data_IF_001733167778
#
_entry.id   IF_001733167778
#
_cell.length_a   1.000
_cell.length_b   1.000
_cell.length_c   1.000
_cell.angle_alpha   90.00
_cell.angle_beta   90.00
_cell.angle_gamma   90.00
#
_symmetry.space_group_name_H-M   'P 1'
#
loop_
_entity.id
_entity.type
_entity.pdbx_description
1 polymer ?
#
# COMPACT_ATOMS: atom_id res chain seq x y z
N UNK A 1 18.02 -17.17 19.95
CA UNK A 1 19.87 -16.73 19.43
C UNK A 1 19.73 -15.07 19.27
N UNK A 2 20.58 -14.35 20.04
CA UNK A 2 20.53 -12.83 19.66
C UNK A 2 21.57 -12.68 18.83
N UNK A 3 21.56 -11.97 18.03
CA UNK A 3 22.33 -11.83 16.40
C UNK A 3 22.29 -10.87 15.83
N UNK A 4 22.89 -10.50 15.17
CA UNK A 4 22.81 -9.11 14.17
C UNK A 4 22.58 -10.04 12.96
N UNK A 5 21.67 -9.31 11.92
CA UNK A 5 21.36 -9.21 10.92
C UNK A 5 21.66 -8.05 9.96
N UNK A 6 22.45 -8.83 8.88
CA UNK A 6 22.63 -7.19 7.98
C UNK A 6 21.49 -8.12 6.48
N UNK A 7 20.74 -7.12 5.90
CA UNK A 7 20.06 -7.25 5.02
C UNK A 7 20.38 -6.40 3.95
N UNK A 8 20.57 -6.90 2.27
CA UNK A 8 20.63 -5.69 1.48
C UNK A 8 19.93 -5.94 0.18
N UNK A 9 19.51 -5.07 -0.63
CA UNK A 9 18.67 -5.50 -1.75
C UNK A 9 19.47 -4.13 -3.00
N UNK A 10 19.71 -4.87 -4.01
CA UNK A 10 19.81 -3.87 -5.06
C UNK A 10 18.57 -3.84 -5.64
N UNK A 11 18.00 -2.20 -6.23
CA UNK A 11 17.59 -1.98 -7.36
C UNK A 11 17.62 -0.77 -7.97
N UNK A 12 16.74 -0.48 -9.39
CA UNK A 12 17.24 0.08 -10.61
C UNK A 12 15.89 1.22 -10.00
N UNK A 13 16.43 2.63 -10.17
CA UNK A 13 15.80 3.80 -10.35
C UNK A 13 15.40 4.51 -11.54
N UNK A 14 14.27 3.86 -12.21
CA UNK A 14 14.21 4.76 -14.13
C UNK A 14 14.73 5.81 -13.65
N UNK A 15 15.12 6.21 -14.99
CA UNK A 15 15.56 7.93 -15.23
C UNK A 15 14.82 9.13 -15.44
N UNK A 16 13.57 8.58 -15.50
CA UNK A 16 11.99 9.75 -15.80
C UNK A 16 11.31 9.21 -14.55
N UNK A 17 11.59 8.65 -13.56
CA UNK A 17 11.03 8.74 -11.97
C UNK A 17 11.62 9.94 -11.25
N UNK A 18 10.76 10.69 -10.47
CA UNK A 18 11.20 11.78 -9.68
C UNK A 18 11.82 11.16 -8.26
N UNK A 19 12.79 12.08 -7.94
CA UNK A 19 13.21 11.97 -6.95
C UNK A 19 12.86 13.07 -5.61
N UNK A 20 12.07 13.91 -5.46
CA UNK A 20 11.81 14.55 -4.65
C UNK A 20 10.47 13.70 -3.90
N UNK A 21 10.58 14.06 -2.56
CA UNK A 21 9.27 13.77 -1.77
C UNK A 21 9.33 12.59 -1.45
N UNK A 22 10.64 11.94 -1.48
CA UNK A 22 11.20 10.25 -1.00
C UNK A 22 11.01 10.19 0.60
N UNK A 23 10.64 8.99 1.09
CA UNK A 23 10.35 8.55 2.03
C UNK A 23 11.10 7.05 2.54
N UNK A 24 11.63 6.74 3.48
CA UNK A 24 12.04 5.23 3.66
C UNK A 24 10.65 4.75 4.65
N UNK A 25 9.36 3.60 4.25
CA UNK A 25 8.56 3.38 5.14
C UNK A 25 9.58 2.15 5.71
N UNK A 26 9.34 1.98 7.17
CA UNK A 26 10.26 0.77 7.63
C UNK A 26 9.92 0.49 8.72
N UNK A 27 10.36 -1.01 8.85
CA UNK A 27 9.82 -1.79 10.27
C UNK A 27 10.87 -2.22 10.69
N UNK A 28 10.44 -2.18 12.06
CA UNK A 28 12.24 -3.20 12.85
C UNK A 28 11.70 -4.07 14.15
N UNK A 29 12.92 -4.88 15.19
CA UNK A 29 12.55 -5.74 16.25
C UNK A 29 14.02 -5.69 16.16
N UNK A 30 14.90 -5.06 16.68
CA UNK A 30 15.42 -3.98 17.96
C UNK A 30 15.64 -3.01 17.41
N UNK A 31 17.19 -2.78 17.39
CA UNK A 31 18.05 -1.26 16.71
C UNK A 31 17.89 -1.50 15.23
N UNK A 32 18.04 -1.19 14.74
CA UNK A 32 17.89 -0.72 13.41
C UNK A 32 18.66 0.28 12.90
N UNK A 33 19.31 0.69 11.88
CA UNK A 33 20.50 1.17 10.93
C UNK A 33 20.22 1.19 9.59
N UNK A 34 19.56 2.00 8.49
CA UNK A 34 19.21 1.82 7.24
C UNK A 34 20.27 2.69 6.43
N UNK A 35 20.55 2.33 5.23
CA UNK A 35 21.64 2.93 4.67
C UNK A 35 21.04 2.64 3.03
N UNK A 36 21.39 3.70 2.24
CA UNK A 36 20.62 3.98 1.01
C UNK A 36 22.15 4.67 0.13
N UNK A 37 22.68 3.48 -0.57
CA UNK A 37 24.01 3.31 -1.46
C UNK A 37 25.12 3.82 -0.22
N UNK A 38 25.31 3.42 0.50
CA UNK A 38 26.00 3.78 2.26
C UNK A 38 25.75 4.70 2.36
N UNK A 39 25.23 5.35 2.69
CA UNK A 39 24.51 7.27 3.59
C UNK A 39 23.75 6.38 4.18
N UNK A 40 23.68 6.61 5.53
CA UNK A 40 22.63 6.51 6.27
C UNK A 40 21.61 7.26 6.44
N UNK A 41 20.69 6.60 6.49
CA UNK A 41 19.19 7.55 6.42
C UNK A 41 17.98 7.33 7.26
N UNK A 42 18.36 6.54 8.33
CA UNK A 42 17.63 5.96 9.07
C UNK A 42 18.21 5.33 10.54
N UNK A 43 17.79 5.50 11.49
CA UNK A 43 18.74 4.75 13.09
C UNK A 43 17.10 4.51 13.62
N UNK A 44 16.82 3.75 14.80
CA UNK A 44 16.12 3.94 15.73
C UNK A 44 16.27 2.61 16.40
N UNK A 45 15.74 3.10 17.72
CA UNK A 45 16.22 2.68 18.96
C UNK A 45 15.99 0.78 19.35
N UNK A 46 15.77 0.26 20.31
CA UNK A 46 15.44 -0.77 21.11
C UNK A 46 13.84 -0.56 20.73
N UNK A 47 13.46 -1.63 20.25
CA UNK A 47 11.65 -1.88 20.39
C UNK A 47 11.62 -2.43 19.20
N UNK A 48 9.83 -2.95 19.50
CA UNK A 48 9.18 -3.58 17.89
C UNK A 48 8.19 -2.32 17.26
N UNK A 49 8.42 -1.21 16.67
CA UNK A 49 8.33 -0.73 15.95
C UNK A 49 7.68 -0.82 13.88
N UNK A 50 6.11 -0.63 13.96
CA UNK A 50 6.06 -0.68 12.16
C UNK A 50 5.64 0.69 11.91
N UNK A 51 5.78 0.53 10.27
CA UNK A 51 5.11 1.31 9.45
C UNK A 51 5.76 2.75 9.60
N UNK A 52 7.22 3.13 10.20
CA UNK A 52 7.70 4.29 10.63
C UNK A 52 8.17 5.07 9.30
N UNK A 53 7.75 6.05 9.12
CA UNK A 53 8.08 7.04 7.81
C UNK A 53 9.27 8.13 8.20
N UNK A 54 10.18 8.21 7.47
CA UNK A 54 11.15 9.01 7.62
C UNK A 54 11.54 9.52 5.79
N UNK A 55 12.03 11.19 6.21
CA UNK A 55 11.88 11.67 4.62
C UNK A 55 13.71 11.00 3.96
N UNK A 56 13.53 10.74 3.30
CA UNK A 56 14.62 10.72 2.74
C UNK A 56 15.40 11.95 2.39
N UNK A 57 16.73 12.56 2.69
CA UNK A 57 17.09 13.78 2.49
C UNK A 57 17.49 13.84 1.05
N UNK A 58 17.46 15.11 0.77
CA UNK A 58 17.26 15.46 -1.03
C UNK A 58 18.68 15.24 -1.74
N UNK A 59 19.71 15.37 -1.05
CA UNK A 59 21.20 14.68 -1.26
C UNK A 59 21.49 13.55 -1.65
N UNK A 60 20.78 12.56 -0.90
CA UNK A 60 20.36 11.34 -1.04
C UNK A 60 19.27 10.85 -2.34
N UNK A 61 18.62 11.54 -2.17
CA UNK A 61 17.52 11.05 -3.41
C UNK A 61 17.86 11.30 -4.60
N UNK A 62 18.55 12.64 -4.66
CA UNK A 62 19.44 12.94 -5.78
C UNK A 62 20.82 11.78 -6.10
N UNK A 63 21.38 11.23 -5.40
CA UNK A 63 22.48 10.12 -5.76
C UNK A 63 22.19 9.09 -5.80
N UNK A 64 20.37 8.83 -6.20
CA UNK A 64 20.02 7.92 -6.73
C UNK A 64 20.66 7.14 -8.71
N UNK A 65 20.68 6.13 -8.62
CA UNK A 65 21.59 5.92 -10.32
C UNK A 65 19.97 5.57 -10.99
N UNK A 66 20.09 5.08 -12.21
CA UNK A 66 19.22 4.53 -12.90
C UNK A 66 19.29 3.03 -12.63
N UNK A 67 20.24 2.51 -12.10
CA UNK A 67 20.69 0.90 -12.11
C UNK A 67 21.64 0.62 -11.26
N UNK A 68 21.39 -0.30 -10.55
CA UNK A 68 22.77 -0.65 -9.46
C UNK A 68 22.35 -0.11 -7.89
N UNK A 69 21.52 0.59 -7.41
CA UNK A 69 21.58 1.38 -6.03
C UNK A 69 21.24 0.15 -5.14
N UNK A 70 21.41 0.54 -3.83
CA UNK A 70 21.57 -0.53 -3.03
C UNK A 70 20.82 0.21 -1.38
N UNK A 71 20.00 -0.74 -1.16
CA UNK A 71 19.59 -0.74 0.08
C UNK A 71 19.68 -1.37 0.95
N UNK A 72 20.27 -1.44 2.09
CA UNK A 72 20.64 -1.75 3.37
C UNK A 72 20.36 -1.64 4.65
N UNK A 73 20.15 -2.57 5.39
CA UNK A 73 19.93 -2.41 7.10
C UNK A 73 20.54 -3.28 7.85
N UNK A 74 20.78 -2.51 8.58
CA UNK A 74 22.06 -3.79 10.14
C UNK A 74 20.68 -3.56 11.33
N UNK A 75 20.18 -4.53 11.28
CA UNK A 75 19.29 -4.66 12.74
C UNK A 75 19.73 -5.77 13.31
N UNK A 76 20.26 -5.07 15.10
CA UNK A 76 20.64 -5.68 15.86
C UNK A 76 19.53 -6.63 16.93
N UNK A 77 19.20 -7.69 16.86
CA UNK A 77 18.48 -8.42 18.20
C UNK A 77 18.80 -8.41 19.51
N UNK A 78 18.17 -7.84 20.65
CA UNK A 78 18.66 -7.96 21.32
C UNK A 78 17.82 -9.09 22.53
N UNK A 79 16.76 -9.91 21.86
CA UNK A 79 16.30 -10.72 22.35
C UNK A 79 15.04 -11.38 22.03
N UNK A 80 14.36 -12.29 21.48
CA UNK A 80 13.02 -12.94 21.34
C UNK A 80 13.19 -12.78 19.89
N UNK A 81 12.12 -12.62 19.09
CA UNK A 81 12.01 -12.11 17.83
C UNK A 81 12.95 -11.03 17.15
N UNK A 82 12.73 -11.53 15.75
CA UNK A 82 13.78 -10.45 14.67
C UNK A 82 12.55 -10.18 13.42
N UNK A 83 12.52 -8.70 13.48
CA UNK A 83 11.68 -8.23 12.22
C UNK A 83 12.72 -7.21 11.94
N UNK A 84 12.38 -7.34 10.31
CA UNK A 84 13.06 -6.29 9.34
C UNK A 84 12.60 -5.77 8.14
N UNK A 85 11.43 -5.32 7.72
CA UNK A 85 11.05 -4.85 6.36
C UNK A 85 11.53 -3.40 5.90
N UNK A 86 11.62 -3.22 5.05
CA UNK A 86 11.99 -1.62 4.48
C UNK A 86 11.50 -1.34 2.82
N UNK A 87 10.99 0.12 2.54
CA UNK A 87 11.00 0.07 0.60
C UNK A 87 10.62 1.57 0.99
N UNK A 88 11.04 1.97 -0.17
CA UNK A 88 11.23 3.40 -0.56
C UNK A 88 9.77 3.94 -1.16
N UNK A 89 9.52 4.94 -0.56
CA UNK A 89 8.32 5.68 -1.42
C UNK A 89 8.37 6.95 -1.88
N UNK A 90 7.28 6.97 -2.32
CA UNK A 90 6.55 8.77 -2.84
C UNK A 90 5.73 9.21 -2.03
N UNK A 91 5.76 10.38 -1.36
CA UNK A 91 4.65 10.67 -0.92
C UNK A 91 4.10 11.42 -1.69
N UNK A 92 2.78 10.79 -2.51
CA UNK A 92 1.71 11.85 -3.09
C UNK A 92 1.18 12.87 -2.38
N UNK A 93 1.35 13.38 -2.68
CA UNK A 93 -0.29 14.32 -2.08
C UNK A 93 -1.45 13.99 -1.92
N UNK A 94 -2.47 14.13 -1.18
CA UNK A 94 -4.09 13.37 -1.32
C UNK A 94 -4.53 14.49 -2.12
N UNK A 95 -5.09 14.11 -3.61
CA UNK A 95 -5.53 15.18 -4.27
C UNK A 95 -4.98 15.35 -5.39
N UNK A 96 -3.69 14.97 -5.55
CA UNK A 96 -2.36 14.88 -7.01
C UNK A 96 -2.83 13.59 -8.05
N UNK A 97 -3.67 12.51 -7.31
CA UNK A 97 -4.05 11.40 -8.20
C UNK A 97 -5.38 11.61 -8.69
N UNK A 98 -6.44 12.20 -7.95
CA UNK A 98 -7.50 12.35 -8.61
C UNK A 98 -8.11 13.70 -8.55
N UNK A 99 -8.38 14.18 -10.19
CA UNK A 99 -9.00 15.52 -10.26
C UNK A 99 -10.38 16.12 -9.51
N UNK A 100 -11.32 15.03 -9.13
CA UNK A 100 -12.52 15.05 -8.89
C UNK A 100 -13.16 14.00 -8.03
N UNK A 101 -13.73 14.40 -7.13
CA UNK A 101 -14.51 13.41 -6.23
C UNK A 101 -15.49 12.61 -6.57
N UNK A 102 -15.70 11.71 -6.80
CA UNK A 102 -16.99 11.19 -7.09
C UNK A 102 -18.18 11.05 -6.07
N UNK A 103 -19.50 11.77 -6.80
CA UNK A 103 -20.35 11.94 -5.87
C UNK A 103 -21.45 10.76 -5.44
N UNK A 104 -21.58 10.26 -4.16
CA UNK A 104 -22.36 9.12 -4.01
C UNK A 104 -23.84 9.28 -4.12
N UNK A 105 -24.24 8.76 -4.72
CA UNK A 105 -25.98 8.88 -4.98
C UNK A 105 -27.02 8.13 -4.31
N UNK A 106 -26.10 6.98 -4.37
CA UNK A 106 -27.24 6.00 -3.20
C UNK A 106 -26.54 5.17 -2.75
N UNK A 107 -26.88 4.46 -1.83
CA UNK A 107 -26.72 3.45 -1.23
C UNK A 107 -27.13 2.12 -0.46
N UNK A 108 -27.81 0.90 -1.05
CA UNK A 108 -28.75 -0.27 -0.58
C UNK A 108 -28.17 -1.35 0.20
N UNK A 109 -28.32 -1.31 1.46
CA UNK A 109 -27.93 -2.51 2.31
C UNK A 109 -28.66 -3.73 2.30
N UNK A 110 -28.38 -4.41 1.82
CA UNK A 110 -28.96 -6.31 2.23
C UNK A 110 -28.41 -7.39 2.69
N UNK A 111 -29.15 -8.42 3.31
CA UNK A 111 -28.63 -9.24 4.23
C UNK A 111 -26.97 -9.51 3.45
N UNK A 112 -26.41 -10.12 1.85
CA UNK A 112 -25.54 -10.15 1.10
C UNK A 112 -24.76 -9.45 0.32
N UNK A 113 -25.29 -8.50 -0.03
CA UNK A 113 -25.23 -7.36 -0.77
C UNK A 113 -25.28 -6.12 -0.31
N UNK A 114 -24.26 -5.15 -0.69
CA UNK A 114 -23.99 -3.81 -0.61
C UNK A 114 -24.20 -3.12 -2.09
N UNK A 115 -24.78 -2.30 -2.49
CA UNK A 115 -25.23 -1.55 -3.64
C UNK A 115 -24.66 -0.11 -3.70
N UNK A 116 -23.85 0.47 -4.31
CA UNK A 116 -23.48 1.82 -4.47
C UNK A 116 -23.34 2.67 -5.95
N UNK A 117 -24.34 3.55 -5.80
CA UNK A 117 -24.08 4.59 -7.28
C UNK A 117 -22.84 5.64 -7.07
N UNK A 118 -22.72 6.03 -7.81
CA UNK A 118 -21.28 7.26 -7.66
C UNK A 118 -21.76 7.42 -9.32
N UNK A 119 -21.13 9.30 -9.28
CA UNK A 119 -21.39 9.92 -10.25
C UNK A 119 -19.98 11.10 -10.18
N UNK A 120 -19.41 10.65 -11.69
CA UNK A 120 -18.37 11.76 -11.28
C UNK A 120 -17.82 12.15 -13.10
N UNK A 121 -17.20 13.03 -13.57
CA UNK A 121 -16.95 13.38 -14.90
C UNK A 121 -17.72 12.58 -16.25
N UNK A 122 -19.32 12.70 -16.24
CA UNK A 122 -20.28 12.64 -16.71
C UNK A 122 -20.37 10.59 -17.20
N UNK A 123 -19.84 10.21 -16.21
CA UNK A 123 -19.98 8.86 -16.09
C UNK A 123 -20.83 8.64 -14.51
N UNK A 124 -21.40 7.26 -14.52
CA UNK A 124 -21.84 6.78 -13.58
C UNK A 124 -21.52 5.27 -13.29
N UNK A 125 -21.30 5.07 -12.43
CA UNK A 125 -20.59 3.86 -11.36
C UNK A 125 -21.34 2.98 -10.50
N UNK A 126 -21.91 2.10 -10.69
CA UNK A 126 -22.56 0.67 -10.17
C UNK A 126 -21.67 -0.03 -9.45
N UNK A 127 -21.50 -0.32 -8.02
CA UNK A 127 -20.71 -0.81 -7.46
C UNK A 127 -21.59 -1.94 -6.66
N UNK A 128 -20.95 -3.22 -6.63
CA UNK A 128 -21.82 -4.24 -5.60
C UNK A 128 -20.57 -4.72 -4.64
N UNK A 129 -20.84 -4.91 -3.77
CA UNK A 129 -19.90 -5.68 -2.62
C UNK A 129 -21.29 -6.80 -2.33
N UNK A 130 -20.76 -8.53 -2.65
CA UNK A 130 -21.49 -9.35 -2.16
C UNK A 130 -20.43 -9.99 -1.54
N UNK A 131 -20.63 -11.01 -0.72
CA UNK A 131 -20.62 -12.03 0.47
C UNK A 131 -21.69 -13.09 0.06
N UNK A 132 -20.73 -14.02 -0.49
CA UNK A 132 -21.44 -15.20 -0.97
C UNK A 132 -22.32 -16.40 0.08
N UNK A 133 -23.23 -15.87 0.41
CA UNK A 133 -23.92 -16.45 2.22
C UNK A 133 -24.88 -17.46 1.94
N UNK A 134 -24.50 -18.42 1.11
CA UNK A 134 -25.46 -19.92 1.29
C UNK A 134 -25.55 -20.86 1.83
N UNK A 135 -26.67 -20.12 3.18
CA UNK A 135 -27.52 -21.26 3.88
C UNK A 135 -27.18 -23.02 3.54
N UNK A 136 -27.54 -23.13 2.11
CA UNK A 136 -27.57 -24.73 2.29
C UNK A 136 -26.39 -25.12 1.57
N UNK A 137 -25.52 -24.11 1.94
CA UNK A 137 -23.94 -24.70 0.71
C UNK A 137 -23.00 -24.59 1.68
N UNK A 138 -22.30 -25.21 2.47
CA UNK A 138 -21.70 -25.02 3.73
C UNK A 138 -19.84 -24.65 3.05
N UNK A 139 -19.70 -25.17 2.09
CA UNK A 139 -18.52 -24.64 1.33
C UNK A 139 -18.36 -23.55 0.63
N UNK A 140 -19.52 -22.87 0.02
CA UNK A 140 -19.44 -21.88 -0.14
C UNK A 140 -19.42 -20.70 1.00
N UNK A 141 -20.45 -21.02 1.97
CA UNK A 141 -20.29 -20.14 3.04
C UNK A 141 -19.30 -20.18 3.95
N UNK A 142 -17.77 -21.25 3.92
CA UNK A 142 -16.57 -21.35 4.41
C UNK A 142 -15.57 -20.74 3.53
N UNK A 143 -16.19 -20.23 2.22
CA UNK A 143 -14.77 -19.84 1.21
C UNK A 143 -14.35 -18.43 1.59
N UNK A 144 -13.46 -17.91 1.27
CA UNK A 144 -13.09 -16.33 2.14
C UNK A 144 -13.23 -15.65 0.44
N UNK A 145 -14.19 -16.06 0.07
CA UNK A 145 -14.09 -15.25 -1.19
C UNK A 145 -15.64 -13.59 -1.53
N UNK A 146 -15.07 -12.72 -1.58
CA UNK A 146 -15.79 -12.07 -1.58
C UNK A 146 -15.25 -10.96 -3.18
N UNK A 147 -17.01 -10.59 -3.53
CA UNK A 147 -17.24 -10.39 -5.19
C UNK A 147 -17.21 -8.70 -4.89
N UNK A 148 -16.28 -7.74 -6.21
CA UNK A 148 -16.66 -6.69 -6.39
C UNK A 148 -17.27 -6.57 -7.90
N UNK A 149 -18.66 -6.55 -8.06
CA UNK A 149 -19.46 -6.46 -9.23
C UNK A 149 -19.05 -4.85 -9.77
N UNK A 150 -19.01 -4.27 -11.18
CA UNK A 150 -18.81 -2.98 -11.33
C UNK A 150 -19.96 -2.77 -12.51
N UNK A 151 -20.43 -1.53 -12.53
CA UNK A 151 -21.07 -1.28 -14.22
C UNK A 151 -21.18 0.25 -14.16
N UNK A 152 -20.54 0.57 -15.99
CA UNK A 152 -20.17 1.93 -15.86
C UNK A 152 -21.07 2.33 -17.03
N UNK A 153 -21.67 3.29 -17.14
CA UNK A 153 -22.32 3.96 -18.05
C UNK A 153 -22.24 5.39 -17.87
N UNK A 154 -22.04 5.95 -19.53
CA UNK A 154 -22.52 7.32 -19.62
C UNK A 154 -23.37 7.81 -19.62
N UNK A 155 -23.63 9.43 -18.49
CA UNK A 155 -25.13 9.84 -18.30
C UNK A 155 -25.03 11.06 -19.00
N UNK A 156 -23.67 11.62 -19.66
CA UNK A 156 -23.98 12.99 -20.03
C UNK A 156 -24.16 12.65 -21.95
N UNK A 157 -24.17 11.49 -22.56
CA UNK A 157 -24.40 10.76 -23.96
C UNK A 157 -23.23 11.06 -24.98
N UNK A 158 -22.17 11.09 -23.98
CA UNK A 158 -20.90 11.30 -24.74
C UNK A 158 -19.56 10.08 -24.22
N UNK A 159 -19.07 9.07 -25.43
CA UNK A 159 -17.86 8.19 -25.03
C UNK A 159 -17.06 8.70 -24.21
N UNK A 160 -16.34 8.00 -22.82
CA UNK A 160 -15.63 7.97 -21.85
C UNK A 160 -14.66 6.73 -21.76
N UNK A 161 -13.26 6.99 -21.68
CA UNK A 161 -11.94 6.22 -21.30
C UNK A 161 -12.24 5.86 -20.13
N UNK A 162 -12.65 4.68 -19.97
CA UNK A 162 -12.70 4.67 -18.26
C UNK A 162 -11.45 3.49 -17.81
N UNK A 163 -11.14 4.01 -16.38
CA UNK A 163 -10.38 2.71 -15.84
C UNK A 163 -10.57 2.70 -14.42
N UNK A 164 -11.14 1.34 -14.09
CA UNK A 164 -11.63 1.74 -12.51
C UNK A 164 -10.00 0.87 -11.84
N UNK A 165 -9.97 1.66 -10.89
CA UNK A 165 -8.83 1.30 -9.80
C UNK A 165 -8.81 0.61 -8.48
N UNK A 166 -8.69 -0.25 -7.99
CA UNK A 166 -8.97 -1.08 -6.39
C UNK A 166 -7.54 -0.90 -5.96
N UNK A 167 -7.80 -0.54 -4.43
CA UNK A 167 -6.59 -0.61 -3.64
C UNK A 167 -7.22 -1.10 -2.33
N UNK A 168 -6.56 -2.35 -2.06
CA UNK A 168 -6.52 -2.81 -0.88
C UNK A 168 -5.65 -2.82 0.32
N UNK A 169 -5.49 -2.23 1.52
CA UNK A 169 -4.18 -2.47 1.90
C UNK A 169 -4.99 -3.60 3.27
N UNK A 170 -3.38 -4.12 3.61
CA UNK A 170 -2.63 -5.59 4.52
C UNK A 170 -3.51 -5.55 5.60
N UNK A 171 -4.10 -4.12 6.12
CA UNK A 171 -4.73 -3.99 7.70
C UNK A 171 -6.20 -4.97 7.16
N UNK A 172 -6.92 -5.14 6.05
CA UNK A 172 -7.96 -5.77 5.94
C UNK A 172 -7.88 -6.75 5.91
N UNK A 173 -6.76 -7.87 6.36
CA UNK A 173 -6.40 -8.89 6.53
C UNK A 173 -6.14 -9.11 8.12
N UNK A 174 -6.18 -8.95 8.85
CA UNK A 174 -6.28 -8.65 10.24
C UNK A 174 -5.42 -10.01 10.58
N UNK A 175 -4.35 -9.41 10.78
CA UNK A 175 -3.44 -10.36 11.39
C UNK A 175 -3.88 -10.64 12.70
N UNK A 176 -3.99 -11.33 13.06
CA UNK A 176 -4.21 -11.74 14.65
C UNK A 176 -3.07 -12.71 14.46
N UNK A 177 -2.61 -12.22 15.51
CA UNK A 177 -1.36 -12.43 15.52
C UNK A 177 -1.53 -13.45 16.70
N UNK A 178 -1.19 -15.07 16.37
CA UNK A 178 -1.64 -16.17 17.48
C UNK A 178 -0.90 -16.38 17.93
#
# INVERSE_FOLDING_TARGET
>A
STGDIWVRRTFDWPSDEQKDALYLQYSHDDNIEVYLNGKQIAVAGNGLDYDLLKEIPEAVAESLKPTGNVLAAHCRNNGGGAYVDMGIMRKVKRGDTFDEKAIQKSMNVMPTQTFYTFECGGVSLDLIFTAPFLLNDLEAMTSPFNYITYQVRSIDGKDHDVQLYLEATPQWLSLIHI
#
